data_IF_502159859081
#
_entry.id   IF_502159859081
#
_cell.length_a   1.000
_cell.length_b   1.000
_cell.length_c   1.000
_cell.angle_alpha   90.00
_cell.angle_beta   90.00
_cell.angle_gamma   90.00
#
_symmetry.space_group_name_H-M   'P 1'
#
loop_
_entity.id
_entity.type
_entity.pdbx_description
1 polymer ?
#
# COMPACT_ATOMS: atom_id res chain seq x y z
N UNK A 1 1.48 -15.66 13.38
CA UNK A 1 0.49 -15.31 14.03
C UNK A 1 0.04 -14.25 13.86
N UNK A 2 -1.33 -14.51 12.90
CA UNK A 2 -2.35 -13.37 12.69
C UNK A 2 -2.49 -12.73 14.10
N UNK A 3 -1.74 -11.26 13.89
CA UNK A 3 -2.44 -10.22 14.53
C UNK A 3 -3.26 -9.28 14.88
N UNK A 4 -4.69 -9.63 14.14
CA UNK A 4 -5.64 -8.83 14.85
C UNK A 4 -5.89 -8.57 15.64
N UNK A 5 -5.61 -9.52 16.54
CA UNK A 5 -5.62 -8.84 18.44
C UNK A 5 -4.60 -7.86 18.99
N UNK A 6 -3.72 -7.82 18.26
CA UNK A 6 -2.35 -6.61 18.83
C UNK A 6 -2.71 -5.68 17.87
N UNK A 7 -3.53 -5.09 17.05
CA UNK A 7 -4.14 -3.81 17.03
C UNK A 7 -5.75 -3.30 17.80
N UNK A 8 -5.15 -2.02 18.22
CA UNK A 8 -5.99 -1.78 19.30
C UNK A 8 -7.61 -1.62 17.96
N UNK A 9 -8.90 -1.72 18.85
CA UNK A 9 -10.46 -2.08 18.47
C UNK A 9 -10.35 -1.14 17.46
N UNK A 10 -10.12 0.40 17.68
CA UNK A 10 -10.06 1.54 16.00
C UNK A 10 -8.94 1.65 15.11
N UNK A 11 -8.51 0.63 15.08
CA UNK A 11 -7.24 0.52 14.05
C UNK A 11 -7.65 0.55 12.91
N UNK A 12 -7.01 1.03 11.63
CA UNK A 12 -7.35 1.20 9.94
C UNK A 12 -6.96 -0.08 9.98
N UNK A 13 -6.09 -1.04 10.65
CA UNK A 13 -5.50 -2.15 10.13
C UNK A 13 -6.50 -3.13 9.80
N UNK A 14 -8.18 -2.94 10.86
CA UNK A 14 -8.80 -3.74 10.84
C UNK A 14 -9.98 -3.36 9.78
N UNK A 15 -10.07 -2.67 9.20
CA UNK A 15 -11.26 -2.04 7.87
C UNK A 15 -10.71 -3.31 7.16
N UNK A 16 -11.97 -3.68 6.06
CA UNK A 16 -11.88 -4.49 5.20
C UNK A 16 -10.94 -3.61 4.44
N UNK A 17 -10.78 -4.28 2.79
CA UNK A 17 -9.99 -3.49 2.50
C UNK A 17 -10.87 -2.36 1.40
N UNK A 18 -11.99 -2.69 1.10
CA UNK A 18 -13.07 -1.27 0.71
C UNK A 18 -13.01 -0.07 1.65
N UNK A 19 -12.83 -0.15 2.77
CA UNK A 19 -12.81 0.35 3.91
C UNK A 19 -11.88 1.46 4.22
N UNK A 20 -10.71 0.57 4.20
CA UNK A 20 -9.15 1.08 4.21
C UNK A 20 -8.94 1.99 3.20
N UNK A 21 -9.25 1.34 1.50
CA UNK A 21 -8.78 2.50 0.61
C UNK A 21 -9.93 3.89 0.68
N UNK A 22 -10.80 3.67 0.92
CA UNK A 22 -11.97 4.90 1.21
C UNK A 22 -11.18 5.93 2.16
N UNK A 23 -11.19 5.14 3.68
CA UNK A 23 -10.02 5.97 4.59
C UNK A 23 -8.75 6.86 3.95
N UNK A 24 -8.12 5.93 3.49
CA UNK A 24 -6.96 6.43 3.15
C UNK A 24 -7.19 7.57 1.71
N UNK A 25 -8.19 7.51 0.79
CA UNK A 25 -8.39 8.69 0.16
C UNK A 25 -9.22 9.53 0.27
N UNK A 26 -9.99 9.25 1.20
CA UNK A 26 -10.65 11.17 2.15
C UNK A 26 -9.68 11.66 2.92
N UNK A 27 -8.14 10.91 3.92
CA UNK A 27 -7.25 11.41 4.24
C UNK A 27 -6.66 12.37 3.38
N UNK A 28 -6.23 11.32 2.09
CA UNK A 28 -5.18 12.54 1.04
C UNK A 28 -6.25 13.73 0.46
N UNK A 29 -7.41 13.68 0.19
CA UNK A 29 -8.36 15.07 -0.11
C UNK A 29 -8.11 15.92 1.23
N UNK A 30 -8.64 15.36 2.29
CA UNK A 30 -7.93 16.37 3.29
C UNK A 30 -6.57 17.00 3.52
N UNK A 31 -5.83 16.13 3.23
CA UNK A 31 -4.23 16.54 3.15
C UNK A 31 -4.02 17.13 2.05
N UNK A 32 -4.42 17.04 1.31
CA UNK A 32 -4.40 18.21 -0.31
C UNK A 32 -4.96 19.30 0.20
N UNK A 33 -5.92 19.97 1.01
CA UNK A 33 -7.18 20.80 1.29
C UNK A 33 -6.18 21.65 2.27
N UNK A 34 -5.35 21.06 3.21
CA UNK A 34 -4.96 21.52 4.52
C UNK A 34 -3.48 21.82 3.76
N UNK A 35 -2.65 21.83 2.60
CA UNK A 35 -1.33 21.95 2.51
C UNK A 35 -1.65 23.12 1.25
N UNK A 36 -0.01 23.08 1.17
CA UNK A 36 0.22 24.69 0.72
C UNK A 36 0.07 23.87 -0.76
N UNK A 37 -0.27 24.52 -2.07
CA UNK A 37 -0.12 24.08 -3.34
C UNK A 37 1.13 23.53 -4.12
N UNK A 38 2.68 24.11 -3.39
CA UNK A 38 3.50 23.99 -3.91
C UNK A 38 3.64 22.31 -3.09
N UNK A 39 2.87 22.13 -1.74
CA UNK A 39 3.62 20.82 -1.24
C UNK A 39 3.80 19.60 -2.22
N UNK A 40 4.93 18.81 -1.52
CA UNK A 40 5.44 17.93 -2.24
C UNK A 40 5.00 16.68 -0.91
N UNK A 41 5.01 15.25 -1.43
CA UNK A 41 5.21 14.46 -0.21
C UNK A 41 5.64 12.78 -0.97
N UNK A 42 6.31 12.57 0.46
CA UNK A 42 6.56 10.92 -0.33
C UNK A 42 5.88 10.00 0.95
N UNK A 43 5.60 8.93 -0.29
CA UNK A 43 4.43 7.74 0.90
C UNK A 43 5.27 6.21 0.26
N UNK A 44 5.63 5.69 1.75
CA UNK A 44 6.34 4.64 1.60
C UNK A 44 5.24 3.71 2.09
N UNK A 45 4.93 2.54 1.41
CA UNK A 45 3.79 1.03 1.11
C UNK A 45 4.57 0.28 0.38
N UNK A 46 4.44 -1.18 0.93
CA UNK A 46 3.97 -2.77 -0.09
C UNK A 46 2.59 -2.91 -0.40
N UNK A 47 2.74 -3.60 -1.39
CA UNK A 47 1.80 -4.82 -2.23
C UNK A 47 1.39 -4.92 -0.61
N UNK A 48 0.08 -5.27 -0.46
CA UNK A 48 -0.43 -5.95 0.65
C UNK A 48 -1.20 -7.37 -0.45
N UNK A 49 -0.85 -8.38 0.08
CA UNK A 49 -1.42 -9.84 -0.51
C UNK A 49 -1.69 -10.79 0.61
N UNK A 50 -2.10 -11.87 0.61
CA UNK A 50 -2.71 -12.68 1.64
C UNK A 50 -1.00 -14.04 1.51
N UNK A 51 -0.17 -13.40 0.96
CA UNK A 51 1.05 -14.36 0.57
C UNK A 51 1.36 -15.42 2.33
N UNK A 52 1.11 -14.84 3.48
CA UNK A 52 1.93 -15.92 4.30
C UNK A 52 0.58 -17.01 4.56
N UNK A 53 -0.39 -17.03 4.44
CA UNK A 53 -1.43 -17.49 4.63
C UNK A 53 -1.91 -18.78 3.68
N UNK A 54 -1.50 -18.17 2.03
CA UNK A 54 -2.27 -19.07 1.31
C UNK A 54 -1.36 -19.27 -0.15
N UNK A 55 -1.76 -20.39 -0.66
CA UNK A 55 -0.39 -20.22 -1.40
C UNK A 55 -0.89 -19.42 -2.68
N UNK A 56 0.32 -19.18 -3.69
CA UNK A 56 -0.09 -17.98 -4.49
C UNK A 56 -1.04 -18.26 -5.76
N UNK A 57 -1.45 -19.44 -6.22
CA UNK A 57 -2.60 -20.19 -7.09
C UNK A 57 -3.83 -20.06 -6.61
N UNK A 58 -3.61 -19.66 -5.04
CA UNK A 58 -5.10 -20.35 -4.38
C UNK A 58 -5.81 -18.29 -3.77
N UNK A 59 -4.55 -17.18 -3.65
CA UNK A 59 -4.81 -16.23 -3.62
C UNK A 59 -6.29 -15.31 -4.45
N UNK A 60 -7.01 -14.77 -3.77
CA UNK A 60 -8.16 -14.44 -4.56
C UNK A 60 -7.77 -12.47 -4.55
N UNK A 61 -7.38 -12.13 -5.97
CA UNK A 61 -6.85 -10.68 -6.09
C UNK A 61 -7.20 -9.96 -5.53
N UNK A 62 -8.97 -10.00 -5.78
CA UNK A 62 -9.53 -9.11 -4.97
C UNK A 62 -9.65 -8.66 -3.46
N UNK A 63 -9.00 -9.33 -3.10
CA UNK A 63 -8.33 -9.10 -1.36
C UNK A 63 -7.00 -8.24 -1.21
N UNK A 64 -6.12 -8.16 -2.47
CA UNK A 64 -4.97 -7.49 -2.48
C UNK A 64 -5.13 -5.56 -2.67
N UNK A 65 -3.95 -5.33 -1.80
CA UNK A 65 -3.88 -3.78 -1.98
C UNK A 65 -2.40 -4.03 -2.60
N UNK A 66 -3.08 -3.15 -4.25
CA UNK A 66 -1.38 -3.26 -4.97
C UNK A 66 -0.65 -1.65 -4.65
N UNK A 67 0.26 -1.45 -5.45
CA UNK A 67 0.84 0.18 -5.75
C UNK A 67 -0.10 0.86 -7.05
N UNK A 68 -1.23 0.23 -8.00
CA UNK A 68 -1.83 0.42 -8.16
C UNK A 68 -3.26 1.38 -7.62
N UNK A 69 -3.83 0.24 -6.72
CA UNK A 69 -4.62 0.64 -5.91
C UNK A 69 -4.45 1.78 -4.94
N UNK A 70 -3.44 2.40 -4.10
CA UNK A 70 -2.62 3.73 -3.64
C UNK A 70 -2.57 4.36 -4.84
N UNK A 71 -1.81 4.25 -5.80
CA UNK A 71 -1.81 5.44 -7.06
C UNK A 71 -3.21 5.84 -7.41
N UNK A 72 -4.05 4.83 -7.82
CA UNK A 72 -5.17 5.11 -7.99
C UNK A 72 -6.01 6.39 -6.90
N UNK A 73 -6.11 6.26 -5.69
CA UNK A 73 -6.61 6.49 -4.63
C UNK A 73 -6.00 8.02 -4.52
N UNK A 74 -4.88 8.44 -4.63
CA UNK A 74 -4.17 9.45 -4.89
C UNK A 74 -4.19 10.54 -5.75
N UNK A 75 -4.55 9.79 -6.62
CA UNK A 75 -4.70 10.28 -8.55
C UNK A 75 -6.14 10.86 -8.02
N UNK A 76 -7.03 10.24 -7.14
CA UNK A 76 -8.79 10.09 -7.38
C UNK A 76 -8.47 11.34 -5.81
N UNK A 77 -7.85 11.55 -5.50
CA UNK A 77 -8.05 12.62 -4.14
C UNK A 77 -7.11 13.87 -4.38
N UNK A 78 -6.36 13.95 -5.74
CA UNK A 78 -6.18 14.77 -6.45
C UNK A 78 -4.22 15.20 -6.19
N UNK A 79 -3.76 14.21 -6.45
CA UNK A 79 -2.77 14.18 -5.99
C UNK A 79 -1.86 13.15 -7.84
N UNK A 80 -0.54 14.42 -8.09
CA UNK A 80 -0.09 14.07 -9.22
C UNK A 80 1.15 12.79 -9.31
N UNK A 81 1.61 11.77 -8.84
CA UNK A 81 2.50 11.03 -9.02
C UNK A 81 3.50 11.61 -9.83
N UNK A 82 4.47 11.99 -9.44
CA UNK A 82 6.26 12.37 -10.04
C UNK A 82 7.05 11.20 -10.25
N UNK A 83 7.31 10.50 -8.93
CA UNK A 83 8.56 9.19 -9.26
C UNK A 83 8.41 8.52 -8.52
N UNK A 84 8.54 6.96 -8.32
CA UNK A 84 8.14 5.93 -8.37
C UNK A 84 9.77 5.21 -7.49
N UNK A 85 10.02 5.28 -6.48
CA UNK A 85 11.63 4.27 -6.00
C UNK A 85 11.27 3.54 -5.85
N UNK A 86 12.02 2.18 -5.98
CA UNK A 86 11.89 1.13 -5.42
C UNK A 86 13.17 1.28 -4.62
N UNK A 87 12.18 0.55 -3.33
CA UNK A 87 13.34 0.54 -1.55
C UNK A 87 12.89 -0.91 -1.58
N UNK A 88 14.08 -1.51 -1.80
CA UNK A 88 14.00 -3.12 -1.47
C UNK A 88 14.37 -3.39 -0.04
N UNK A 89 13.78 -4.63 0.28
CA UNK A 89 13.52 -5.15 1.97
C UNK A 89 15.09 -5.34 2.03
N UNK A 90 15.15 -5.91 3.10
CA UNK A 90 16.63 -6.27 3.41
C UNK A 90 16.36 -7.85 2.96
N UNK A 91 17.71 -8.73 2.54
CA UNK A 91 17.68 -9.85 1.97
C UNK A 91 17.31 -11.04 3.49
N UNK A 92 17.80 -10.07 4.38
CA UNK A 92 17.95 -10.89 6.12
C UNK A 92 16.49 -11.86 6.38
N UNK A 93 15.74 -10.66 5.71
CA UNK A 93 14.10 -11.20 5.97
C UNK A 93 13.63 -12.81 5.43
N UNK A 94 14.55 -13.15 4.27
CA UNK A 94 14.42 -14.77 3.81
C UNK A 94 15.64 -15.51 3.93
N UNK A 95 15.52 -15.74 4.53
CA UNK A 95 16.55 -16.87 5.41
C UNK A 95 16.75 -18.42 4.90
N UNK A 96 17.53 -19.00 4.39
CA UNK A 96 17.43 -20.67 3.82
C UNK A 96 16.15 -21.46 4.35
N UNK A 97 15.65 -20.99 5.56
CA UNK A 97 14.89 -22.25 6.29
C UNK A 97 13.44 -21.40 5.92
N UNK A 98 13.48 -20.38 5.88
CA UNK A 98 12.19 -19.02 5.62
C UNK A 98 11.60 -19.87 3.80
N UNK A 99 12.73 -19.70 2.86
CA UNK A 99 12.40 -19.47 1.66
C UNK A 99 12.24 -21.08 1.41
N UNK A 100 12.68 -22.15 1.93
CA UNK A 100 12.55 -23.63 2.26
C UNK A 100 11.01 -24.27 2.14
N UNK A 101 10.50 -23.72 3.83
CA UNK A 101 8.94 -23.20 3.71
C UNK A 101 8.32 -22.60 2.62
N UNK A 102 8.48 -21.23 2.35
CA UNK A 102 7.74 -20.39 1.52
C UNK A 102 7.72 -21.64 0.17
N UNK A 103 8.70 -22.55 -0.17
CA UNK A 103 8.51 -23.46 -2.04
C UNK A 103 7.53 -24.74 -1.21
N UNK A 104 7.93 -25.19 0.20
CA UNK A 104 7.42 -26.35 0.25
C UNK A 104 5.25 -25.76 0.44
N UNK A 105 4.99 -24.93 1.04
CA UNK A 105 3.98 -23.93 1.01
C UNK A 105 3.42 -23.45 -0.21
N UNK A 106 4.10 -23.25 -1.37
CA UNK A 106 3.90 -22.91 -2.37
C UNK A 106 3.11 -21.11 -2.12
N UNK A 107 4.08 -20.51 -1.17
CA UNK A 107 4.10 -18.95 -1.16
C UNK A 107 4.81 -18.14 -0.88
N UNK A 108 4.33 -17.11 -1.20
CA UNK A 108 5.65 -15.87 -2.25
C UNK A 108 5.53 -15.07 -0.99
N UNK A 109 6.59 -14.12 -1.12
CA UNK A 109 7.40 -13.02 -0.39
C UNK A 109 7.17 -11.63 -1.32
N UNK A 110 6.96 -10.37 -0.01
CA UNK A 110 7.36 -9.57 -0.78
C UNK A 110 8.91 -9.13 -0.31
N UNK A 111 9.47 -8.47 -1.57
CA UNK A 111 10.60 -8.37 -1.65
C UNK A 111 11.41 -6.69 -1.44
N UNK A 112 10.31 -6.02 -1.63
CA UNK A 112 10.26 -4.40 -2.06
C UNK A 112 9.17 -3.65 -1.52
N UNK A 113 9.62 -2.20 -0.90
CA UNK A 113 8.74 -1.19 -0.50
C UNK A 113 8.88 -0.16 -1.84
N UNK A 114 7.83 0.57 -2.29
CA UNK A 114 7.82 1.96 -3.10
C UNK A 114 7.92 2.78 -1.96
N UNK A 115 8.55 4.09 -2.40
CA UNK A 115 8.15 5.65 -2.09
C UNK A 115 7.93 6.02 -3.23
N UNK A 116 6.45 6.54 -3.31
CA UNK A 116 5.53 7.21 -4.22
C UNK A 116 5.87 9.34 -3.96
N UNK A 117 6.58 9.75 -5.11
CA UNK A 117 6.82 11.16 -4.65
C UNK A 117 5.49 11.73 -5.73
N UNK A 118 4.94 12.44 -4.87
CA UNK A 118 3.62 13.16 -5.13
C UNK A 118 4.03 15.05 -5.07
N UNK A 119 3.03 15.57 -6.05
CA UNK A 119 2.89 16.62 -5.96
C UNK A 119 0.96 17.06 -6.04
N UNK A 120 0.79 18.07 -6.02
CA UNK A 120 -0.81 18.50 -5.72
C UNK A 120 -1.27 18.55 -7.39
N UNK A 121 -1.85 18.02 -7.61
CA UNK A 121 -2.27 18.01 -8.88
C UNK A 121 -3.32 19.31 -9.00
N UNK A 122 -2.92 20.55 -10.03
CA UNK A 122 -3.15 21.51 -10.49
C UNK A 122 -4.79 21.35 -9.90
N UNK A 123 -5.25 22.56 -9.51
CA UNK A 123 -6.92 23.13 -9.30
C UNK A 123 -7.46 23.10 -11.45
N UNK A 124 -8.02 22.18 -12.19
CA UNK A 124 -8.78 22.85 -13.01
C UNK A 124 -9.85 23.35 -13.21
N UNK A 125 -9.18 24.82 -13.67
CA UNK A 125 -10.44 25.79 -13.54
C UNK A 125 -11.55 26.00 -14.56
N UNK A 126 -12.01 25.30 -14.01
CA UNK A 126 -13.64 25.38 -14.58
C UNK A 126 -13.90 25.98 -15.18
N UNK A 127 -13.63 26.98 -16.91
CA UNK A 127 -13.66 27.97 -17.49
C UNK A 127 -15.53 28.04 -17.89
#
# INVERSE_FOLDING_TARGET
KKKPASYGENSIARLPRLEYLHFLENFFRFFKKNTKKTTRFALINSDWRDFQSCPALKEEAQNAILLTDYYKILETAGWELTHIIQAPLSSERFNAITVSAMQEKKILGVTSRYILLLKQKPDIDKK
#
